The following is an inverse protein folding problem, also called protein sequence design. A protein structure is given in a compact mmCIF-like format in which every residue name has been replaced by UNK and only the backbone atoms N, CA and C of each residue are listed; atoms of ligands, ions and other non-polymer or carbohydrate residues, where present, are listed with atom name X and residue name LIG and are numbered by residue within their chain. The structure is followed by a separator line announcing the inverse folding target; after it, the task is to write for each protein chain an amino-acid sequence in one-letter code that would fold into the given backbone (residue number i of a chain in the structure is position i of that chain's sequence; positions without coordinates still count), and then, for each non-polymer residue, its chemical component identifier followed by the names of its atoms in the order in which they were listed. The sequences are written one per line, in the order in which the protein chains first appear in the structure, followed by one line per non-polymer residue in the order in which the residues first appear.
data_IF_944102158544
#
_entry.id   IF_944102158544
#
_cell.length_a   1.000
_cell.length_b   1.000
_cell.length_c   1.000
_cell.angle_alpha   90.00
_cell.angle_beta   90.00
_cell.angle_gamma   90.00
#
_symmetry.space_group_name_H-M   'P 1'
#
loop_
_entity.id
_entity.type
_entity.pdbx_description
1 polymer ?
#
# COMPACT_ATOMS: atom_id res chain seq x y z
N UNK A 1 -33.44 9.49 0.57
CA UNK A 1 -31.95 9.40 0.24
C UNK A 1 -31.02 8.99 2.15
N UNK A 2 -30.93 8.21 2.70
CA UNK A 2 -30.74 7.94 3.88
C UNK A 2 -28.77 8.08 4.04
N UNK A 3 -28.15 8.32 5.31
CA UNK A 3 -26.75 8.72 5.32
C UNK A 3 -25.99 7.60 5.16
N UNK A 4 -26.21 6.24 5.12
CA UNK A 4 -25.64 5.07 4.39
C UNK A 4 -25.46 5.18 2.82
N UNK A 5 -26.80 5.54 2.28
CA UNK A 5 -26.74 5.28 0.89
C UNK A 5 -26.45 7.03 0.42
N UNK A 6 -25.90 7.59 0.84
CA UNK A 6 -25.36 8.93 0.50
C UNK A 6 -23.58 8.79 -0.08
N UNK A 7 -23.22 7.70 1.15
CA UNK A 7 -21.85 7.39 1.21
C UNK A 7 -22.03 6.61 0.29
N UNK A 8 -22.91 5.84 -0.40
CA UNK A 8 -21.95 5.00 -1.66
C UNK A 8 -21.58 5.76 -2.76
N UNK A 9 -20.74 5.07 -4.03
CA UNK A 9 -19.89 5.70 -4.78
C UNK A 9 -21.02 6.16 -5.41
N UNK A 10 -22.04 5.46 -6.49
CA UNK A 10 -23.03 5.79 -7.43
C UNK A 10 -23.57 7.40 -7.26
N UNK A 11 -23.87 7.33 -5.16
CA UNK A 11 -24.44 8.44 -4.98
C UNK A 11 -23.43 9.63 -4.43
N UNK A 12 -22.76 9.72 -3.81
CA UNK A 12 -21.65 10.25 -3.10
C UNK A 12 -20.75 10.76 -4.45
N UNK A 13 -20.81 10.39 -5.91
CA UNK A 13 -20.21 11.21 -6.54
C UNK A 13 -20.80 12.17 -7.21
N UNK A 14 -22.55 12.32 -7.46
CA UNK A 14 -23.14 13.45 -7.58
C UNK A 14 -23.72 14.46 -6.47
N UNK A 15 -23.38 14.50 -5.28
CA UNK A 15 -23.56 14.92 -4.00
C UNK A 15 -22.76 16.61 -4.32
N UNK A 16 -23.72 17.75 -4.16
CA UNK A 16 -23.08 19.06 -3.33
C UNK A 16 -22.18 18.82 -2.70
N UNK A 17 -21.38 19.70 -2.66
CA UNK A 17 -19.97 19.68 -2.15
C UNK A 17 -20.62 20.06 -0.46
N UNK A 18 -21.20 21.29 -0.10
CA UNK A 18 -22.10 21.27 0.84
C UNK A 18 -22.69 20.05 1.24
N UNK A 19 -23.32 18.99 1.14
CA UNK A 19 -23.54 18.03 1.33
C UNK A 19 -22.83 17.10 1.73
N UNK A 20 -21.41 17.10 0.80
CA UNK A 20 -20.34 15.96 1.48
C UNK A 20 -19.42 16.39 2.73
N UNK A 21 -19.35 17.69 2.79
CA UNK A 21 -19.30 18.45 4.35
C UNK A 21 -19.69 18.27 5.62
N UNK A 22 -21.24 18.21 5.40
CA UNK A 22 -22.02 17.50 6.47
C UNK A 22 -21.59 16.21 6.73
N UNK A 23 -22.11 15.54 5.65
CA UNK A 23 -21.62 13.95 5.77
C UNK A 23 -19.87 13.49 6.49
N UNK A 24 -18.86 13.83 6.22
CA UNK A 24 -18.19 13.64 6.61
C UNK A 24 -18.16 14.32 8.45
N UNK A 25 -18.32 15.62 8.60
CA UNK A 25 -18.72 15.54 10.35
C UNK A 25 -19.19 14.29 11.33
N UNK A 26 -20.78 14.22 9.99
CA UNK A 26 -20.93 13.08 10.78
C UNK A 26 -20.43 12.04 10.98
N UNK A 27 -19.40 11.43 10.27
CA UNK A 27 -18.58 10.18 10.09
C UNK A 27 -17.98 10.40 11.30
N UNK A 28 -17.04 11.65 11.37
CA UNK A 28 -16.58 12.32 12.69
C UNK A 28 -16.76 11.55 13.70
N UNK A 29 -18.07 12.71 13.63
CA UNK A 29 -18.86 12.56 15.46
C UNK A 29 -19.22 10.82 15.57
N UNK A 30 -19.34 10.17 14.49
CA UNK A 30 -20.27 9.04 14.99
C UNK A 30 -19.22 7.72 14.96
N UNK A 31 -17.98 7.44 14.14
CA UNK A 31 -17.02 6.69 14.30
C UNK A 31 -15.79 7.27 14.70
N UNK A 32 -15.39 8.50 14.57
CA UNK A 32 -13.81 8.09 15.19
C UNK A 32 -14.03 8.52 16.75
N UNK A 33 -13.10 7.57 17.17
CA UNK A 33 -13.30 7.89 18.62
C UNK A 33 -12.83 9.74 19.21
N UNK A 34 -13.84 10.05 19.99
CA UNK A 34 -13.54 11.35 20.57
C UNK A 34 -12.00 11.62 21.44
N UNK A 35 -11.29 10.44 21.44
CA UNK A 35 -9.61 10.21 21.95
C UNK A 35 -8.94 10.45 21.01
N UNK A 36 -9.43 10.69 19.69
CA UNK A 36 -8.59 10.82 18.45
C UNK A 36 -8.38 12.28 17.91
N UNK A 37 -7.03 12.83 17.99
CA UNK A 37 -6.64 13.89 17.54
C UNK A 37 -6.65 14.17 15.68
N UNK A 38 -8.00 15.29 15.42
CA UNK A 38 -8.36 15.20 14.14
C UNK A 38 -7.89 16.46 13.82
N UNK A 39 -6.89 16.77 12.83
CA UNK A 39 -6.35 17.78 12.11
C UNK A 39 -6.34 17.68 10.72
N UNK A 40 -6.38 18.68 9.54
CA UNK A 40 -5.83 19.10 8.37
C UNK A 40 -7.09 18.56 7.66
N UNK A 41 -8.40 18.53 8.04
CA UNK A 41 -9.50 18.19 7.36
C UNK A 41 -9.86 19.13 5.90
N UNK A 42 -9.78 18.73 4.63
CA UNK A 42 -9.54 19.40 3.68
C UNK A 42 -10.51 18.29 2.28
N UNK A 43 -11.04 19.26 1.41
CA UNK A 43 -11.41 18.57 0.41
C UNK A 43 -10.34 18.30 -0.64
N UNK A 44 -10.18 17.27 -1.56
CA UNK A 44 -9.47 16.99 -2.32
C UNK A 44 -10.10 16.54 -3.62
N UNK A 45 -9.74 16.35 -4.54
CA UNK A 45 -9.88 15.72 -5.80
C UNK A 45 -8.37 15.31 -5.94
N UNK A 46 -8.86 13.48 -6.19
CA UNK A 46 -7.81 12.68 -6.70
C UNK A 46 -8.16 11.90 -8.00
N UNK A 47 -7.25 12.33 -8.92
CA UNK A 47 -7.50 12.14 -10.57
C UNK A 47 -6.12 11.10 -10.57
N UNK A 48 -6.25 9.89 -11.31
CA UNK A 48 -5.65 8.90 -11.67
C UNK A 48 -5.85 8.05 -12.84
N UNK A 49 -4.84 7.83 -14.05
CA UNK A 49 -5.28 6.66 -14.81
C UNK A 49 -6.06 7.05 -15.30
N UNK A 50 -7.01 8.53 -15.52
CA UNK A 50 -8.27 8.82 -16.23
C UNK A 50 -9.87 8.82 -15.64
N UNK A 51 -9.36 7.92 -14.03
CA UNK A 51 -10.45 8.61 -13.16
C UNK A 51 -10.25 9.19 -12.02
N UNK A 52 -11.43 9.89 -11.60
CA UNK A 52 -11.44 10.45 -10.51
C UNK A 52 -12.22 10.75 -9.23
N UNK A 53 -11.97 11.03 -8.04
CA UNK A 53 -12.91 11.33 -7.05
C UNK A 53 -12.51 12.34 -6.55
N UNK A 54 -13.72 13.06 -6.17
CA UNK A 54 -13.73 14.25 -4.87
C UNK A 54 -14.11 13.70 -3.50
N UNK A 55 -13.03 13.66 -2.78
CA UNK A 55 -13.18 13.28 -1.45
C UNK A 55 -12.18 14.07 -0.55
N UNK A 56 -12.38 13.29 0.72
CA UNK A 56 -11.70 14.08 1.95
C UNK A 56 -9.97 13.84 2.80
N UNK A 57 -9.87 14.39 2.96
CA UNK A 57 -8.28 14.00 3.18
C UNK A 57 -8.01 14.76 5.00
N UNK A 58 -7.71 14.23 5.70
CA UNK A 58 -7.92 14.32 6.94
C UNK A 58 -6.72 13.47 8.04
N UNK A 59 -5.69 13.70 8.84
CA UNK A 59 -5.29 13.73 9.91
C UNK A 59 -5.77 13.01 10.97
N UNK A 60 -5.60 11.82 11.35
CA UNK A 60 -5.66 11.36 12.75
C UNK A 60 -4.66 10.69 13.28
N UNK A 61 -4.22 11.52 14.42
CA UNK A 61 -2.91 11.39 15.38
C UNK A 61 -1.85 11.44 14.44
N UNK A 62 -1.51 12.49 13.60
CA UNK A 62 -0.59 12.89 12.65
C UNK A 62 -0.18 11.81 11.60
N UNK A 63 -1.42 10.93 11.20
CA UNK A 63 -1.39 10.03 10.17
C UNK A 63 -2.63 10.35 8.96
N UNK A 64 -2.17 10.54 7.68
CA UNK A 64 -3.06 10.77 7.03
C UNK A 64 -3.92 9.63 6.11
N UNK A 65 -5.26 10.71 6.48
CA UNK A 65 -6.47 9.36 5.55
C UNK A 65 -7.17 9.60 5.00
N UNK A 66 -7.69 9.20 3.66
CA UNK A 66 -9.00 9.22 3.29
C UNK A 66 -10.43 8.99 3.42
N UNK A 67 -11.20 9.49 3.07
CA UNK A 67 -12.33 8.70 2.72
C UNK A 67 -13.00 8.41 1.39
N UNK A 68 -12.99 7.17 1.58
CA UNK A 68 -13.13 6.12 0.53
C UNK A 68 -14.91 5.69 0.44
N UNK A 69 -15.69 6.13 -0.19
CA UNK A 69 -16.83 5.77 -0.66
C UNK A 69 -17.69 4.13 -0.60
N UNK A 70 -18.31 3.81 -0.23
CA UNK A 70 -18.72 2.36 -0.51
C UNK A 70 -19.35 1.88 -1.70
N UNK A 71 -19.64 0.55 -2.18
CA UNK A 71 -20.59 0.29 -2.75
C UNK A 71 -21.38 -1.07 -2.10
N UNK A 72 -22.52 -1.14 -2.87
CA UNK A 72 -23.28 -2.30 -2.69
C UNK A 72 -22.43 -3.89 -3.66
N UNK A 73 -22.28 -3.14 -4.70
CA UNK A 73 -21.82 -4.31 -5.73
C UNK A 73 -20.27 -3.66 -6.32
N UNK A 74 -19.40 -4.04 -5.81
CA UNK A 74 -18.03 -4.42 -6.39
C UNK A 74 -17.75 -5.65 -7.35
N UNK A 75 -16.96 -5.51 -7.92
CA UNK A 75 -16.59 -6.23 -9.52
C UNK A 75 -15.13 -6.64 -8.77
N UNK A 76 -15.00 -7.68 -7.84
CA UNK A 76 -13.12 -7.63 -7.60
C UNK A 76 -12.51 -9.27 -8.07
N UNK A 77 -11.76 -8.91 -8.20
CA UNK A 77 -10.43 -10.26 -8.73
C UNK A 77 -10.38 -9.89 -10.38
N UNK A 78 -9.86 -10.96 -10.81
CA UNK A 78 -9.10 -10.95 -12.19
C UNK A 78 -9.01 -12.57 -12.64
N UNK A 79 -9.77 -13.27 -13.92
CA UNK A 79 -10.21 -13.66 -14.44
C UNK A 79 -9.84 -13.76 -16.16
N UNK A 80 -9.01 -12.33 -16.28
CA UNK A 80 -8.68 -12.50 -18.07
C UNK A 80 -7.14 -13.06 -18.18
N UNK A 81 -6.52 -13.62 -17.21
CA UNK A 81 -5.27 -13.98 -17.73
C UNK A 81 -4.30 -12.82 -18.04
N UNK A 82 -3.87 -13.29 -19.41
CA UNK A 82 -2.95 -11.70 -20.44
C UNK A 82 -4.02 -11.73 -21.34
N UNK A 83 -5.24 -11.52 -21.89
CA UNK A 83 -6.13 -11.19 -22.44
C UNK A 83 -6.56 -9.77 -22.36
N UNK A 84 -6.26 -9.60 -21.33
CA UNK A 84 -6.76 -8.30 -20.47
C UNK A 84 -5.28 -7.45 -20.76
N UNK A 85 -4.62 -7.62 -21.00
CA UNK A 85 -3.43 -6.93 -21.05
C UNK A 85 -3.07 -6.42 -22.69
N UNK A 86 -2.34 -5.07 -23.00
CA UNK A 86 -2.21 -5.07 -24.10
C UNK A 86 -0.44 -5.10 -23.97
N UNK A 87 -0.13 -6.25 -24.48
CA UNK A 87 0.74 -7.29 -24.52
C UNK A 87 2.19 -6.82 -25.59
N UNK A 88 1.93 -5.78 -26.24
CA UNK A 88 2.87 -5.31 -26.75
C UNK A 88 3.51 -3.84 -25.67
N UNK A 89 2.45 -3.64 -25.01
CA UNK A 89 3.09 -2.86 -24.11
C UNK A 89 4.13 -3.36 -22.92
N UNK A 90 4.04 -4.44 -23.08
CA UNK A 90 4.77 -5.06 -21.97
C UNK A 90 6.08 -5.85 -22.53
N UNK A 91 6.42 -5.10 -23.99
CA UNK A 91 7.81 -5.18 -24.75
C UNK A 91 8.51 -6.64 -24.99
N UNK A 92 7.33 -7.76 -25.10
CA UNK A 92 7.99 -8.95 -25.54
C UNK A 92 6.83 -9.40 -26.66
N UNK A 93 6.95 -10.03 -27.84
CA UNK A 93 6.28 -11.04 -28.12
C UNK A 93 6.40 -12.12 -27.90
N UNK A 94 5.45 -13.13 -26.84
CA UNK A 94 5.90 -14.55 -26.91
C UNK A 94 6.35 -15.39 -27.32
N UNK A 95 6.49 -14.79 -29.01
CA UNK A 95 7.24 -16.10 -30.23
C UNK A 95 9.10 -15.48 -30.58
N UNK A 96 9.49 -14.81 -29.68
CA UNK A 96 10.43 -14.08 -29.92
C UNK A 96 11.74 -14.89 -28.67
N UNK A 97 12.30 -15.65 -28.88
CA UNK A 97 12.72 -16.08 -27.78
C UNK A 97 14.66 -14.76 -27.59
N UNK A 98 14.11 -14.67 -26.47
CA UNK A 98 15.61 -14.04 -26.02
C UNK A 98 15.96 -15.79 -24.90
N UNK A 99 17.45 -15.82 -25.36
CA UNK A 99 18.07 -16.43 -24.60
C UNK A 99 17.46 -16.56 -22.63
N UNK A 100 17.07 -15.40 -22.56
CA UNK A 100 16.41 -15.10 -20.61
C UNK A 100 15.03 -15.54 -20.94
N UNK A 101 14.26 -15.16 -21.92
CA UNK A 101 13.10 -16.11 -22.08
C UNK A 101 12.61 -17.35 -22.07
N UNK A 102 13.84 -17.95 -22.41
CA UNK A 102 13.79 -19.94 -22.73
C UNK A 102 13.86 -19.96 -21.44
N UNK A 103 15.07 -19.24 -20.64
CA UNK A 103 15.47 -19.55 -19.40
C UNK A 103 13.96 -19.27 -18.15
N UNK A 104 13.39 -18.58 -18.31
CA UNK A 104 11.69 -18.22 -17.76
C UNK A 104 11.16 -19.06 -18.09
N UNK A 105 10.72 -19.50 -19.00
CA UNK A 105 10.15 -20.45 -19.88
C UNK A 105 10.26 -21.91 -18.82
N UNK A 106 11.91 -22.08 -18.83
CA UNK A 106 12.15 -23.10 -18.19
C UNK A 106 11.93 -23.71 -16.86
N UNK A 107 12.33 -22.03 -15.79
CA UNK A 107 12.10 -22.18 -14.65
C UNK A 107 10.62 -21.97 -14.46
N UNK A 108 9.28 -21.42 -15.18
CA UNK A 108 7.82 -21.51 -14.57
C UNK A 108 7.45 -22.60 -15.71
N UNK A 109 7.59 -23.23 -16.20
CA UNK A 109 7.45 -23.97 -17.68
C UNK A 109 6.37 -23.49 -18.11
N UNK A 110 6.34 -22.32 -18.74
CA UNK A 110 5.93 -21.45 -19.73
C UNK A 110 6.20 -21.69 -21.06
N UNK A 111 4.92 -22.87 -21.97
CA UNK A 111 5.36 -22.91 -23.15
C UNK A 111 4.54 -22.17 -24.29
N UNK A 112 3.39 -21.19 -23.35
CA UNK A 112 2.34 -21.09 -24.87
C UNK A 112 1.88 -19.87 -24.16
N UNK A 113 0.82 -19.18 -24.35
CA UNK A 113 0.20 -17.82 -23.85
C UNK A 113 -1.11 -18.20 -22.57
N UNK A 114 -1.21 -19.10 -22.71
CA UNK A 114 -2.32 -20.25 -22.01
C UNK A 114 -1.38 -20.07 -20.74
N UNK A 115 -0.29 -20.74 -20.84
CA UNK A 115 0.23 -21.17 -19.71
C UNK A 115 0.57 -19.64 -18.85
N UNK A 116 0.96 -18.35 -19.30
CA UNK A 116 1.18 -17.48 -18.94
C UNK A 116 -0.27 -17.17 -18.07
N UNK A 117 -1.58 -16.97 -19.30
CA UNK A 117 -2.44 -16.71 -18.82
C UNK A 117 -3.28 -17.72 -17.18
N UNK A 118 -2.79 -18.44 -16.97
CA UNK A 118 -3.04 -19.46 -15.80
C UNK A 118 -2.18 -19.07 -14.98
N UNK A 119 -0.72 -18.84 -14.91
CA UNK A 119 -0.20 -18.29 -13.92
C UNK A 119 -0.27 -16.97 -13.40
N UNK A 120 -1.26 -15.98 -14.08
CA UNK A 120 -1.78 -14.63 -13.66
C UNK A 120 -3.00 -14.84 -13.13
N UNK A 121 -4.10 -16.19 -13.49
CA UNK A 121 -4.93 -16.05 -12.94
C UNK A 121 -5.05 -16.69 -11.72
N UNK A 122 -3.88 -17.33 -11.25
CA UNK A 122 -3.53 -18.20 -10.23
C UNK A 122 -2.74 -17.53 -9.43
N UNK A 123 -2.40 -16.61 -9.27
CA UNK A 123 -1.37 -15.35 -8.92
C UNK A 123 -2.48 -14.05 -8.43
N UNK A 124 -3.50 -14.35 -8.81
CA UNK A 124 -4.62 -13.07 -8.16
C UNK A 124 -6.57 -14.16 -7.44
N UNK A 125 -6.72 -12.55 -7.10
CA UNK A 125 -8.11 -13.64 -6.47
C UNK A 125 -9.11 -13.78 -7.74
N UNK A 126 -10.02 -14.59 -7.57
CA UNK A 126 -10.82 -14.98 -8.21
C UNK A 126 -11.69 -14.20 -8.26
N UNK A 127 -12.86 -14.20 -9.41
CA UNK A 127 -13.38 -12.96 -9.71
C UNK A 127 -14.28 -13.26 -9.01
N UNK A 128 -15.26 -12.40 -8.53
CA UNK A 128 -16.52 -11.98 -7.25
C UNK A 128 -17.20 -10.78 -7.30
N UNK A 129 -18.05 -11.11 -6.27
CA UNK A 129 -19.01 -9.88 -5.81
C UNK A 129 -18.72 -9.05 -4.65
N UNK A 130 -18.89 -8.34 -4.46
CA UNK A 130 -18.29 -7.44 -3.02
C UNK A 130 -18.88 -6.57 -2.47
N UNK A 131 -19.51 -6.63 -1.39
CA UNK A 131 -20.67 -5.23 -0.54
C UNK A 131 -18.94 -4.72 -0.41
N UNK A 132 -18.89 -3.23 0.02
CA UNK A 132 -17.95 -3.10 0.14
C UNK A 132 -18.72 -1.22 1.44
N UNK A 133 -18.22 -1.80 2.75
CA UNK A 133 -18.56 -0.31 3.65
C UNK A 133 -17.78 0.80 3.07
N UNK A 134 -18.33 1.91 3.06
CA UNK A 134 -17.54 2.97 3.08
C UNK A 134 -17.01 3.13 4.41
N UNK A 135 -15.52 3.95 4.36
CA UNK A 135 -14.46 3.44 5.09
C UNK A 135 -13.38 5.58 4.93
N UNK A 136 -13.19 5.58 6.21
CA UNK A 136 -11.95 6.14 6.15
C UNK A 136 -10.82 5.32 6.10
N UNK A 137 -9.45 5.52 5.48
CA UNK A 137 -8.53 4.58 5.30
C UNK A 137 -7.44 5.36 4.94
N UNK A 138 -6.19 4.86 6.07
CA UNK A 138 -4.89 5.50 5.45
C UNK A 138 -4.33 5.49 4.39
N UNK A 139 -3.91 6.37 4.10
CA UNK A 139 -3.51 6.77 2.64
C UNK A 139 -2.40 5.94 2.31
N UNK A 140 -1.31 5.56 2.96
CA UNK A 140 -0.09 4.45 2.47
C UNK A 140 -0.16 4.11 3.76
N UNK A 141 0.34 2.42 3.34
CA UNK A 141 0.68 1.41 4.53
C UNK A 141 1.98 1.69 4.88
N UNK A 142 1.82 1.32 6.61
CA UNK A 142 2.85 1.92 7.71
C UNK A 142 4.14 -0.23 7.87
N UNK A 143 5.02 0.07 8.15
CA UNK A 143 5.75 -0.68 8.32
C UNK A 143 4.48 -1.33 9.82
N UNK A 144 5.26 -2.92 9.83
CA UNK A 144 4.28 -3.77 11.09
C UNK A 144 4.48 -3.16 12.01
N UNK A 145 3.59 -2.74 12.90
CA UNK A 145 4.03 -2.14 14.71
C UNK A 145 4.81 -1.00 14.91
N UNK A 146 4.41 -0.42 13.82
CA UNK A 146 5.31 0.95 13.83
C UNK A 146 4.45 2.14 13.63
N UNK A 147 4.95 3.10 14.00
CA UNK A 147 4.03 4.51 14.55
C UNK A 147 5.01 5.67 13.71
N UNK A 148 4.59 6.35 12.85
CA UNK A 148 5.38 7.27 12.32
C UNK A 148 6.30 8.25 13.44
N UNK A 149 7.53 8.97 13.60
CA UNK A 149 8.22 9.67 14.31
C UNK A 149 8.75 10.93 13.55
N UNK A 150 9.45 10.53 12.46
CA UNK A 150 10.00 11.97 11.31
C UNK A 150 10.79 11.66 10.03
N UNK A 151 11.39 12.16 9.76
CA UNK A 151 12.54 11.97 8.92
C UNK A 151 13.67 12.56 8.81
N UNK A 152 14.91 11.95 9.00
CA UNK A 152 16.20 12.04 9.20
C UNK A 152 17.22 12.63 8.03
N UNK A 153 17.40 13.62 7.73
CA UNK A 153 18.61 13.76 6.39
C UNK A 153 19.67 13.20 6.84
N UNK A 154 20.36 12.34 6.08
CA UNK A 154 21.35 12.00 7.13
C UNK A 154 22.85 12.88 6.43
N UNK A 155 23.00 13.26 5.56
CA UNK A 155 23.83 14.43 4.79
C UNK A 155 23.40 15.15 5.79
N UNK A 156 22.67 16.23 5.84
CA UNK A 156 22.98 17.33 6.78
C UNK A 156 22.44 17.48 8.68
N UNK A 157 22.21 16.01 8.56
CA UNK A 157 21.54 15.52 10.14
C UNK A 157 20.68 15.87 10.40
N UNK A 158 19.57 16.88 9.80
CA UNK A 158 18.71 17.55 9.80
C UNK A 158 17.22 16.45 10.25
N UNK A 159 16.77 16.46 11.35
CA UNK A 159 15.25 16.44 11.57
C UNK A 159 14.14 17.08 11.37
N UNK A 160 12.98 16.01 11.28
CA UNK A 160 11.61 16.94 10.70
C UNK A 160 10.79 16.04 11.09
N UNK A 161 10.03 16.37 12.37
CA UNK A 161 8.90 15.02 12.90
C UNK A 161 8.94 15.71 14.73
N UNK A 162 8.73 14.85 14.87
CA UNK A 162 8.67 14.88 16.57
C UNK A 162 9.59 14.88 17.08
N UNK A 163 10.20 15.76 17.71
CA UNK A 163 11.52 15.96 18.25
C UNK A 163 11.42 15.22 19.67
N UNK A 164 10.54 14.67 20.30
CA UNK A 164 11.08 14.43 21.71
C UNK A 164 10.83 12.95 21.55
N UNK A 165 10.29 12.14 20.38
CA UNK A 165 10.21 10.84 20.10
C UNK A 165 11.51 10.46 19.76
N UNK A 166 11.99 11.34 18.69
CA UNK A 166 13.27 11.09 18.64
C UNK A 166 14.56 11.10 19.12
N UNK A 167 14.36 12.02 20.02
CA UNK A 167 15.29 12.09 21.01
C UNK A 167 15.69 10.80 22.26
N UNK A 168 14.52 9.62 22.09
CA UNK A 168 14.58 8.77 22.94
C UNK A 168 15.70 7.47 22.08
N UNK A 169 15.39 7.94 20.44
CA UNK A 169 16.21 6.70 20.18
C UNK A 169 17.52 7.91 19.60
N UNK A 170 18.19 8.93 19.33
CA UNK A 170 18.69 9.38 18.14
C UNK A 170 20.19 9.00 18.51
N UNK A 171 21.02 8.87 19.72
CA UNK A 171 22.15 8.71 19.95
C UNK A 171 22.44 7.09 19.49
N UNK A 172 21.32 6.10 19.80
CA UNK A 172 21.64 5.06 19.57
C UNK A 172 21.64 4.79 17.65
N UNK A 173 20.36 5.82 16.91
CA UNK A 173 20.75 5.74 16.03
C UNK A 173 21.65 6.17 14.78
N UNK A 174 22.19 7.54 15.37
CA UNK A 174 23.37 8.01 14.90
C UNK A 174 24.43 6.94 15.38
N UNK A 175 24.96 6.37 16.67
CA UNK A 175 25.64 5.27 16.63
C UNK A 175 26.12 4.33 15.77
N UNK A 176 24.70 4.13 15.17
CA UNK A 176 24.75 2.93 14.17
C UNK A 176 25.16 3.32 12.79
N UNK A 177 25.38 4.49 12.28
CA UNK A 177 26.21 5.16 11.15
C UNK A 177 27.53 5.35 10.96
N UNK A 178 28.09 4.54 10.04
CA UNK A 178 29.69 4.33 10.61
C UNK A 178 29.43 5.22 8.99
N UNK A 179 30.69 6.28 9.82
CA UNK A 179 30.87 7.25 8.75
C UNK A 179 32.52 6.55 8.11
N UNK A 180 32.59 6.23 6.23
CA UNK A 180 33.99 5.74 5.95
C UNK A 180 35.15 6.71 6.52
N UNK A 181 36.04 5.87 6.45
CA UNK A 181 37.24 7.04 6.84
C UNK A 181 38.58 6.55 6.32
N UNK A 182 38.18 6.23 5.25
CA UNK A 182 39.14 6.28 3.71
C UNK A 182 38.64 6.58 2.71
N UNK A 183 39.05 6.61 1.87
CA UNK A 183 38.25 6.73 -0.01
C UNK A 183 38.05 4.91 -0.74
N UNK A 184 38.90 4.15 -0.13
CA UNK A 184 38.33 3.01 -0.76
C UNK A 184 37.35 2.71 0.28
N UNK A 185 37.27 2.82 1.65
CA UNK A 185 35.34 2.44 2.12
C UNK A 185 34.51 3.30 1.76
N UNK A 186 34.70 4.59 1.55
CA UNK A 186 33.62 5.33 1.29
C UNK A 186 32.87 4.91 -0.28
N UNK A 187 33.64 4.42 -1.39
CA UNK A 187 33.47 3.56 -3.06
C UNK A 187 33.05 1.84 -2.14
N UNK A 188 32.82 1.56 -1.27
CA UNK A 188 32.23 0.42 -1.00
C UNK A 188 30.79 0.59 0.16
N UNK A 189 30.94 1.99 0.83
CA UNK A 189 29.69 2.30 1.64
C UNK A 189 28.01 2.35 1.18
N UNK A 190 27.46 1.34 1.76
CA UNK A 190 26.35 1.63 1.44
C UNK A 190 25.35 2.02 2.71
N UNK A 191 24.58 2.92 2.60
CA UNK A 191 22.97 2.93 3.93
C UNK A 191 22.60 2.07 3.97
N UNK A 192 22.27 1.42 5.32
CA UNK A 192 21.95 -0.10 5.61
C UNK A 192 20.14 0.84 5.00
N UNK A 193 19.78 -0.28 4.18
CA UNK A 193 18.34 -0.41 3.61
C UNK A 193 17.34 -0.36 4.95
N UNK A 194 17.35 -1.06 6.00
CA UNK A 194 16.68 -0.69 7.13
C UNK A 194 17.68 -1.03 8.77
N UNK A 195 17.17 -0.35 9.71
CA UNK A 195 17.93 -0.41 10.86
C UNK A 195 16.79 -0.95 12.09
N UNK A 196 16.61 -2.22 12.24
CA UNK A 196 15.53 -2.85 13.84
C UNK A 196 16.25 -2.23 14.58
N UNK A 197 15.80 -2.02 15.74
CA UNK A 197 15.74 -2.17 16.99
C UNK A 197 14.80 -2.86 17.74
N UNK A 198 14.35 -4.12 18.44
CA UNK A 198 13.17 -4.45 18.61
C UNK A 198 12.40 -3.93 19.49
N UNK A 199 11.52 -3.54 19.98
CA UNK A 199 10.52 -2.82 20.93
C UNK A 199 11.18 -1.12 21.32
N UNK A 200 11.44 -1.02 20.10
CA UNK A 200 12.21 0.74 20.24
C UNK A 200 12.02 1.61 19.06
N UNK A 201 12.50 1.43 17.81
CA UNK A 201 12.09 2.08 16.57
C UNK A 201 12.79 1.17 15.43
N UNK A 202 12.48 1.69 14.50
CA UNK A 202 12.77 1.35 12.73
C UNK A 202 12.92 2.60 12.31
N UNK A 203 13.77 2.31 11.63
CA UNK A 203 14.65 3.60 10.35
C UNK A 203 14.82 3.01 9.51
N UNK A 204 13.71 3.49 8.17
CA UNK A 204 13.83 2.68 6.66
C UNK A 204 14.46 3.72 5.83
N UNK A 205 15.32 3.50 5.22
CA UNK A 205 16.19 4.46 4.07
C UNK A 205 15.08 4.59 3.06
N UNK A 206 14.84 5.77 2.29
CA UNK A 206 13.73 6.34 1.49
C UNK A 206 14.24 6.16 0.21
N UNK A 207 13.68 5.13 -0.86
CA UNK A 207 14.03 4.66 -1.43
C UNK A 207 14.44 5.36 -2.75
N UNK A 208 14.35 6.82 -2.75
CA UNK A 208 14.28 7.88 -3.70
C UNK A 208 15.46 8.99 -3.41
N UNK A 209 15.59 8.77 -1.92
CA UNK A 209 16.42 9.65 -1.24
C UNK A 209 17.39 9.55 -0.30
N UNK A 210 18.48 10.16 0.29
CA UNK A 210 19.23 9.53 1.63
C UNK A 210 18.89 9.77 2.93
N UNK A 211 17.01 10.24 2.85
CA UNK A 211 16.53 10.16 4.02
C UNK A 211 16.16 9.12 4.58
N UNK A 212 16.51 9.12 6.27
CA UNK A 212 15.35 7.77 7.02
C UNK A 212 14.14 8.51 7.48
N UNK A 213 13.21 7.48 6.84
CA UNK A 213 12.07 7.53 7.73
C UNK A 213 11.97 7.00 9.01
N UNK A 214 11.82 7.70 10.29
CA UNK A 214 12.14 6.90 11.62
C UNK A 214 10.44 6.33 11.96
N UNK A 215 10.23 5.87 13.03
CA UNK A 215 9.42 4.86 13.85
C UNK A 215 9.66 4.47 14.77
N UNK A 216 8.70 4.78 15.85
CA UNK A 216 8.66 3.83 16.68
C UNK A 216 8.30 2.53 16.70
N UNK A 217 8.65 1.14 17.02
CA UNK A 217 8.72 -0.02 16.63
C UNK A 217 8.48 -0.78 18.04
N UNK A 218 7.31 -1.73 17.77
CA UNK A 218 6.97 -2.26 18.64
C UNK A 218 6.79 -3.97 18.46
N UNK A 219 7.89 -4.87 18.49
CA UNK A 219 7.23 -6.29 17.96
C UNK A 219 5.66 -6.70 17.78
N UNK A 220 5.47 -7.10 16.77
CA UNK A 220 3.88 -7.57 17.06
C UNK A 220 3.65 -9.09 16.01
N UNK A 221 2.81 -9.54 16.33
CA UNK A 221 1.92 -10.54 15.44
C UNK A 221 1.15 -9.93 15.11
N UNK A 222 0.36 -10.80 14.01
CA UNK A 222 -0.71 -10.26 13.06
C UNK A 222 -2.14 -9.78 14.28
N UNK A 223 -2.15 -11.44 15.00
CA UNK A 223 -3.01 -11.13 15.96
C UNK A 223 -3.03 -10.29 17.10
N UNK A 224 -1.72 -10.15 16.93
CA UNK A 224 -1.61 -8.69 18.75
C UNK A 224 -1.95 -7.41 17.76
N UNK A 225 -1.45 -7.21 16.35
CA UNK A 225 -1.74 -6.00 15.59
C UNK A 225 -3.68 -5.97 15.77
N UNK A 226 -3.93 -6.40 15.78
CA UNK A 226 -5.64 -6.73 15.08
C UNK A 226 -6.01 -6.36 16.51
N UNK A 227 -6.15 -7.12 17.58
CA UNK A 227 -6.60 -6.77 18.75
C UNK A 227 -5.92 -4.87 19.51
N UNK A 228 -4.85 -4.96 19.25
CA UNK A 228 -4.28 -3.45 19.10
C UNK A 228 -5.22 -2.44 18.64
N UNK A 229 -5.44 -2.42 16.87
CA UNK A 229 -6.20 -1.66 16.15
C UNK A 229 -7.35 -1.77 17.06
N UNK A 230 -7.77 -2.71 17.02
CA UNK A 230 -9.66 -2.76 17.50
C UNK A 230 -9.61 -1.76 18.92
N UNK A 231 -8.69 -1.97 20.28
CA UNK A 231 -8.75 -1.33 21.16
C UNK A 231 -8.41 0.39 20.84
N UNK A 232 -8.10 0.79 19.29
CA UNK A 232 -7.51 1.99 18.95
C UNK A 232 -8.80 2.55 18.66
N UNK A 233 -9.96 1.75 18.04
CA UNK A 233 -10.73 1.92 17.19
C UNK A 233 -10.63 1.92 15.90
N UNK A 234 -9.36 0.56 15.11
CA UNK A 234 -9.11 1.14 14.34
C UNK A 234 -9.54 -0.90 13.62
N UNK A 235 -9.51 -1.17 12.72
CA UNK A 235 -8.93 -2.64 11.92
C UNK A 235 -8.36 -2.60 10.56
N UNK A 236 -7.75 -3.84 10.31
CA UNK A 236 -7.06 -3.78 9.13
C UNK A 236 -8.08 -3.73 8.13
N UNK A 237 -7.94 -3.94 7.28
CA UNK A 237 -8.86 -3.91 5.13
C UNK A 237 -9.07 -5.63 5.87
N UNK A 238 -10.18 -5.99 5.06
CA UNK A 238 -10.14 -7.18 4.08
C UNK A 238 -10.01 -7.33 2.78
N UNK A 239 -9.67 -8.19 2.48
CA UNK A 239 -9.02 -8.59 0.93
C UNK A 239 -10.22 -8.01 0.10
N UNK A 240 -11.27 -7.91 0.05
CA UNK A 240 -12.10 -7.15 -0.96
C UNK A 240 -12.14 -5.56 -0.48
N UNK A 241 -11.93 -5.04 0.60
CA UNK A 241 -11.94 -3.67 0.97
C UNK A 241 -10.49 -3.26 0.45
N UNK A 242 -9.77 -4.29 0.39
CA UNK A 242 -8.40 -3.18 0.42
C UNK A 242 -8.07 -3.50 -1.53
N UNK A 243 -8.68 -4.48 -2.34
CA UNK A 243 -8.72 -4.67 -3.58
C UNK A 243 -9.85 -3.34 -4.19
N UNK A 244 -10.26 -2.84 -3.65
CA UNK A 244 -11.51 -1.98 -3.84
C UNK A 244 -10.96 -0.99 -3.89
N UNK A 245 -9.67 -0.77 -2.37
CA UNK A 245 -9.29 1.08 -1.84
C UNK A 245 -8.26 0.48 -2.96
N UNK A 246 -7.36 -0.21 -3.51
CA UNK A 246 -6.20 0.30 -4.39
C UNK A 246 -6.13 0.11 -5.47
N UNK A 247 -7.28 -0.98 -5.99
CA UNK A 247 -7.66 -1.06 -7.41
C UNK A 247 -8.73 0.72 -7.63
N UNK A 248 -9.26 0.96 -6.88
CA UNK A 248 -10.05 2.20 -7.04
C UNK A 248 -11.17 2.21 -7.91
N UNK A 249 -11.88 0.75 -7.06
CA UNK A 249 -12.81 0.20 -8.15
C UNK A 249 -13.24 0.21 -9.83
N UNK A 250 -11.73 -0.20 -10.28
CA UNK A 250 -11.68 -0.30 -11.47
C UNK A 250 -11.50 -2.20 -11.92
N UNK A 251 -11.53 -2.35 -12.74
CA UNK A 251 -11.42 -3.79 -13.22
C UNK A 251 -9.81 -3.69 -14.19
N UNK A 252 -9.49 -3.43 -13.82
CA UNK A 252 -7.97 -2.99 -14.08
C UNK A 252 -6.83 -4.10 -13.59
N UNK A 253 -6.14 -4.93 -13.81
CA UNK A 253 -5.00 -5.61 -13.25
C UNK A 253 -3.93 -4.97 -12.56
N UNK A 254 -3.43 -3.89 -13.10
CA UNK A 254 -3.12 -2.91 -12.32
C UNK A 254 -3.66 -1.52 -12.10
N UNK A 255 -3.72 -0.43 -11.26
CA UNK A 255 -3.73 0.51 -10.71
C UNK A 255 -3.80 1.54 -11.79
N UNK A 256 -2.45 1.75 -12.53
CA UNK A 256 -2.08 2.57 -13.44
C UNK A 256 -2.66 2.18 -14.64
N UNK A 257 -3.31 0.73 -14.86
CA UNK A 257 -3.71 0.54 -16.52
C UNK A 257 -3.73 -0.78 -16.55
N UNK A 258 -3.75 -1.42 -18.02
CA UNK A 258 -3.16 -2.73 -18.45
C UNK A 258 -2.27 -2.70 -19.18
N UNK A 259 -1.63 -1.64 -19.64
CA UNK A 259 -0.28 -1.23 -20.07
C UNK A 259 0.73 -1.37 -19.22
N UNK A 260 1.99 -1.09 -19.97
CA UNK A 260 3.50 -1.35 -19.32
C UNK A 260 3.42 0.22 -19.11
N UNK A 261 3.25 0.70 -17.65
CA UNK A 261 3.80 2.65 -17.52
C UNK A 261 4.74 3.24 -18.05
N UNK A 262 5.83 2.45 -18.39
CA UNK A 262 7.19 3.04 -18.81
C UNK A 262 8.04 2.84 -20.02
N UNK A 263 8.23 3.70 -20.73
CA UNK A 263 9.02 3.74 -21.74
C UNK A 263 10.43 3.52 -21.34
N UNK A 264 11.32 2.37 -21.78
CA UNK A 264 12.64 2.26 -21.87
C UNK A 264 13.26 1.40 -20.60
N UNK A 265 12.22 -0.16 -20.26
CA UNK A 265 13.33 -0.99 -20.01
C UNK A 265 13.56 -0.71 -18.58
N UNK A 266 13.16 0.06 -17.98
CA UNK A 266 12.85 0.61 -16.29
C UNK A 266 12.19 -0.40 -15.69
N UNK A 267 12.31 -0.91 -14.55
CA UNK A 267 11.48 -1.82 -13.70
C UNK A 267 10.40 -0.14 -13.12
N UNK A 268 9.03 -1.16 -12.69
CA UNK A 268 8.16 -0.47 -12.31
C UNK A 268 8.59 0.81 -11.32
N UNK A 269 8.56 2.54 -11.66
CA UNK A 269 9.12 3.41 -11.66
C UNK A 269 8.74 3.82 -10.23
N UNK A 270 9.35 3.70 -9.05
CA UNK A 270 8.96 4.19 -7.52
C UNK A 270 7.80 4.96 -7.35
N UNK A 271 7.74 6.10 -8.43
CA UNK A 271 6.85 6.85 -8.25
C UNK A 271 5.31 6.37 -8.69
N UNK A 272 5.46 5.53 -9.25
CA UNK A 272 3.88 4.88 -10.09
C UNK A 272 3.42 4.39 -8.22
N UNK A 273 3.96 3.97 -7.54
CA UNK A 273 3.86 3.52 -5.98
C UNK A 273 3.47 4.80 -5.16
N UNK A 274 4.00 5.63 -5.53
CA UNK A 274 4.06 6.92 -4.63
C UNK A 274 2.42 8.09 -4.96
N UNK A 275 1.87 7.59 -6.16
CA UNK A 275 0.83 8.83 -6.73
C UNK A 275 -0.55 8.14 -6.23
N UNK A 276 -0.70 9.06 -5.37
CA UNK A 276 -2.53 8.24 -5.07
C UNK A 276 -3.17 8.04 -6.44
N UNK A 277 -4.20 7.06 -6.11
CA UNK A 277 -5.12 6.64 -6.58
C UNK A 277 -5.85 7.35 -6.66
N UNK A 278 -7.17 7.47 -7.24
CA UNK A 278 -8.77 8.34 -7.42
C UNK A 278 -9.33 8.17 -5.92
N UNK A 279 -8.86 6.91 -5.38
CA UNK A 279 -9.13 7.54 -3.71
C UNK A 279 -8.56 7.81 -2.89
N UNK A 280 -7.19 8.36 -3.20
CA UNK A 280 -6.00 9.02 -2.27
C UNK A 280 -4.91 7.68 -1.78
N UNK A 281 -5.26 6.34 -2.52
CA UNK A 281 -4.45 5.49 -1.78
C UNK A 281 -3.36 5.40 -2.53
N UNK A 282 -2.16 5.22 -1.78
CA UNK A 282 -0.71 5.12 -2.40
C UNK A 282 -0.31 3.70 -2.02
N UNK A 283 0.55 2.75 -2.32
CA UNK A 283 1.33 1.39 -1.81
C UNK A 283 1.93 2.00 -0.81
N UNK A 284 2.69 2.88 -1.15
CA UNK A 284 4.18 2.97 -0.03
C UNK A 284 5.12 3.04 -0.54
N UNK A 285 6.19 4.01 0.49
CA UNK A 285 7.67 3.70 0.18
C UNK A 285 8.54 2.30 0.26
N UNK A 286 8.24 1.64 0.42
CA UNK A 286 8.34 0.22 0.56
C UNK A 286 8.27 -0.67 0.21
N UNK A 287 8.58 -1.67 -0.62
CA UNK A 287 8.12 -3.35 -1.26
C UNK A 287 7.80 -3.64 -0.13
N UNK A 288 7.29 -5.22 0.16
CA UNK A 288 6.83 -6.07 1.10
C UNK A 288 5.33 -6.35 0.86
N UNK A 289 4.95 -7.49 1.94
CA UNK A 289 3.54 -7.99 2.29
C UNK A 289 2.99 -7.03 2.82
N UNK A 290 2.03 -6.30 2.37
CA UNK A 290 0.50 -6.21 3.22
C UNK A 290 -0.35 -6.74 3.82
N UNK A 291 -0.47 -6.66 5.27
CA UNK A 291 -1.76 -7.39 5.55
C UNK A 291 -3.19 -7.20 5.36
N UNK A 292 -3.93 -7.79 5.54
CA UNK A 292 -5.29 -7.66 5.34
C UNK A 292 -5.87 -8.40 6.51
N UNK A 293 -6.88 -8.37 7.18
CA UNK A 293 -7.79 -9.15 8.12
C UNK A 293 -7.99 -10.33 8.33
N UNK A 294 -7.77 -11.30 7.14
CA UNK A 294 -7.66 -12.34 6.89
C UNK A 294 -6.14 -13.00 6.82
N UNK A 295 -5.64 -14.30 6.17
CA UNK A 295 -3.99 -14.80 5.90
C UNK A 295 -4.03 -14.53 4.34
N UNK A 296 -4.15 -13.83 3.38
CA UNK A 296 -4.22 -13.02 2.41
C UNK A 296 -3.31 -11.92 2.26
N UNK A 297 -1.93 -12.48 2.22
CA UNK A 297 -1.42 -11.33 1.73
C UNK A 297 -1.48 -10.31 0.71
N UNK A 298 -1.18 -9.05 0.37
CA UNK A 298 -1.45 -8.52 -0.74
C UNK A 298 0.30 -7.95 -1.17
N UNK A 299 0.73 -7.80 -2.64
CA UNK A 299 2.01 -7.46 -2.82
C UNK A 299 2.89 -8.21 -2.35
N UNK A 300 4.20 -8.16 -2.82
CA UNK A 300 5.28 -8.96 -2.90
C UNK A 300 6.60 -8.34 -2.41
N UNK A 301 7.40 -9.02 -1.94
CA UNK A 301 8.89 -8.23 -1.72
C UNK A 301 9.64 -8.42 -3.16
N UNK A 302 10.01 -7.28 -3.80
CA UNK A 302 10.02 -7.01 -5.30
C UNK A 302 11.37 -8.39 -5.28
N UNK A 303 11.77 -9.29 -6.65
CA UNK A 303 13.13 -9.78 -6.82
C UNK A 303 12.64 -9.52 -8.63
N UNK A 304 13.58 -9.02 -9.16
CA UNK A 304 13.80 -8.89 -10.39
C UNK A 304 13.90 -10.04 -10.75
N UNK A 305 12.88 -10.58 -11.83
CA UNK A 305 12.91 -12.00 -12.35
C UNK A 305 14.11 -11.27 -13.86
N UNK A 306 13.61 -10.08 -14.57
CA UNK A 306 14.14 -9.97 -15.98
C UNK A 306 12.84 -9.59 -16.62
N UNK A 307 11.59 -10.35 -16.32
CA UNK A 307 10.26 -10.18 -16.88
C UNK A 307 9.28 -9.37 -16.79
N UNK A 308 9.45 -8.10 -17.23
CA UNK A 308 8.04 -7.14 -17.18
C UNK A 308 7.08 -7.36 -16.60
N UNK A 309 6.60 -8.23 -17.20
CA UNK A 309 4.78 -8.33 -16.33
C UNK A 309 5.35 -9.01 -15.20
N UNK A 310 6.11 -9.99 -14.85
CA UNK A 310 6.45 -11.07 -13.72
C UNK A 310 6.95 -9.95 -12.94
N UNK A 311 7.80 -9.35 -12.80
CA UNK A 311 8.59 -8.04 -12.22
C UNK A 311 7.05 -7.31 -11.36
N UNK A 312 6.18 -6.77 -12.39
CA UNK A 312 5.10 -5.86 -12.51
C UNK A 312 3.57 -6.73 -11.73
N UNK A 313 4.00 -7.98 -11.52
CA UNK A 313 3.00 -8.65 -10.78
C UNK A 313 2.50 -8.76 -9.38
N UNK A 314 3.37 -8.79 -8.78
CA UNK A 314 2.87 -8.35 -7.18
C UNK A 314 2.61 -7.07 -6.97
N UNK A 315 2.23 -6.24 -7.67
CA UNK A 315 1.74 -5.06 -7.56
C UNK A 315 0.87 -4.72 -8.33
N UNK A 316 -0.36 -5.77 -9.12
CA UNK A 316 -1.48 -5.72 -9.25
C UNK A 316 -2.35 -5.78 -7.91
N UNK A 317 -3.14 -5.54 -8.66
CA UNK A 317 -4.42 -4.84 -7.53
C UNK A 317 -4.98 -6.00 -6.63
N UNK A 318 -5.58 -7.03 -7.88
CA UNK A 318 -6.00 -8.70 -7.42
C UNK A 318 -4.92 -9.26 -7.13
N UNK A 319 -3.49 -9.31 -6.82
CA UNK A 319 -2.41 -10.22 -6.55
C UNK A 319 -2.47 -10.84 -5.01
N UNK A 320 -2.37 -11.85 -5.47
CA UNK A 320 -2.26 -13.05 -3.93
C UNK A 320 -1.13 -13.65 -3.75
N UNK A 321 0.00 -13.07 -2.29
CA UNK A 321 1.44 -13.64 -2.89
C UNK A 321 1.35 -14.86 -1.96
N UNK A 322 2.29 -15.52 -1.89
CA UNK A 322 2.32 -17.03 -1.55
C UNK A 322 2.93 -17.44 -0.66
N UNK A 323 3.26 -16.39 -0.51
CA UNK A 323 3.85 -16.50 1.52
C UNK A 323 2.50 -16.75 2.22
N UNK A 324 3.29 -17.75 2.37
CA UNK A 324 2.06 -18.16 3.80
C UNK A 324 2.42 -17.45 5.45
N UNK A 325 1.02 -16.72 6.01
CA UNK A 325 1.36 -15.85 7.01
C UNK A 325 1.19 -16.87 8.31
N UNK A 326 1.72 -16.53 9.71
CA UNK A 326 1.97 -17.68 10.22
C UNK A 326 1.19 -16.03 11.16
N UNK A 327 -0.36 -16.22 12.50
CA UNK A 327 -1.01 -14.78 12.02
C UNK A 327 0.05 -14.60 13.82
N UNK A 328 0.89 -15.77 14.66
CA UNK A 328 0.91 -15.61 15.77
C UNK A 328 2.39 -15.48 16.02
N UNK A 329 2.96 -15.59 14.80
CA UNK A 329 4.25 -14.91 14.53
C UNK A 329 4.64 -13.77 14.51
N UNK A 330 5.87 -13.34 15.12
CA UNK A 330 5.92 -12.21 15.33
C UNK A 330 6.81 -11.58 13.88
N UNK A 331 6.35 -10.56 13.25
CA UNK A 331 6.71 -10.30 12.01
C UNK A 331 7.79 -8.81 11.79
N UNK A 332 8.11 -8.87 10.80
CA UNK A 332 9.26 -7.59 11.05
C UNK A 332 8.89 -6.92 9.74
N UNK A 333 9.19 -5.46 10.29
CA UNK A 333 9.19 -4.49 10.11
C UNK A 333 9.29 -3.90 8.67
N UNK A 334 10.29 -4.76 8.78
CA UNK A 334 11.36 -4.87 6.83
C UNK A 334 10.30 -5.34 5.49
N UNK A 335 9.80 -6.18 6.33
CA UNK A 335 9.14 -7.15 4.96
C UNK A 335 7.36 -7.27 4.97
N UNK A 336 6.82 -6.46 5.89
CA UNK A 336 5.30 -6.42 6.63
C UNK A 336 5.21 -5.59 6.67
N UNK A 337 3.54 -4.93 5.75
CA UNK A 337 3.14 -3.46 5.90
C UNK A 337 1.76 -4.10 6.52
N UNK A 338 1.13 -2.94 6.84
CA UNK A 338 -0.55 -2.93 7.66
C UNK A 338 -1.34 -0.99 7.33
N UNK A 339 -2.09 -1.06 7.03
CA UNK A 339 -3.10 -0.23 6.70
C UNK A 339 -4.05 0.18 7.50
N UNK A 340 -4.21 1.25 8.37
CA UNK A 340 -5.42 1.36 9.13
C UNK A 340 -6.92 1.90 8.35
N UNK A 341 -7.83 1.36 8.99
CA UNK A 341 -9.04 2.06 8.26
C UNK A 341 -9.83 2.16 9.65
N UNK A 342 -11.16 2.78 9.65
CA UNK A 342 -12.67 2.73 10.36
C UNK A 342 -13.69 2.77 9.49
N UNK A 343 -14.29 1.65 9.35
CA UNK A 343 -15.73 1.01 8.93
C UNK A 343 -16.69 1.80 9.41
N UNK A 344 -17.54 2.75 8.11
CA UNK A 344 -19.06 3.20 8.47
C UNK A 344 -19.79 2.37 8.12
N UNK A 345 -19.85 1.39 9.38
CA UNK A 345 -21.07 0.34 9.38
C UNK A 345 -22.55 0.82 9.91
N UNK A 346 -23.72 0.31 9.77
CA UNK A 346 -24.87 0.40 10.84
C UNK A 346 -24.74 -0.07 11.99
N UNK A 347 -24.06 -0.95 12.33
CA UNK A 347 -23.91 -1.46 13.69
C UNK A 347 -22.97 -1.22 14.63
N UNK A 348 -22.31 -0.24 14.15
CA UNK A 348 -20.98 0.94 15.03
C UNK A 348 -22.16 1.90 15.56
N UNK A 349 -23.08 2.28 15.20
CA UNK A 349 -23.64 3.04 16.29
C UNK A 349 -24.92 2.62 16.82
#
# INVERSE_FOLDING_TARGET
MDFFEALQWNNWKKLPLEVKHQLIQQILMYFVSPLKEITDLHLVEYAYAGIKCTTFQLMIDDEAFVFVPGTSEAILGWDLGVQGLTLSSWGQSWQKANTHAESLAQTYGFQNEQDWSDYVNESTSPLRKAEIAPMLVQCYALPVGSTFVGILNTVTAEFRGHVERYNLFADDLQGTFHRPTSFEESLRYALPQGIVKENHYYAALHPLTDDYMLFDHQAVSQTMLQTRLAAEGFSLLSEDQWEYCCGAGTRRLFRWGNEKSCEDGMTLPAFELLEPNMFGCMYGLADGWELTDGLSLKMDKWAACGHSLLDALPYATYYRSRQILQPDKLLSPQDYRYRKAILIEKDRI
#
